data_IF_284616802792
#
_entry.id   IF_284616802792
#
_cell.length_a   1.000
_cell.length_b   1.000
_cell.length_c   1.000
_cell.angle_alpha   90.00
_cell.angle_beta   90.00
_cell.angle_gamma   90.00
#
_symmetry.space_group_name_H-M   'P 1'
#
loop_
_entity.id
_entity.type
_entity.pdbx_description
1 polymer ?
#
# COMPACT_ATOMS: atom_id res chain seq x y z
N UNK A 1 -20.33 -25.88 18.11
CA UNK A 1 -19.79 -24.45 17.90
C UNK A 1 -18.14 -24.47 17.34
N UNK A 2 -17.52 -24.34 16.62
CA UNK A 2 -16.33 -24.32 16.17
C UNK A 2 -16.07 -23.29 15.58
N UNK A 3 -15.11 -22.96 16.64
CA UNK A 3 -14.04 -21.89 16.51
C UNK A 3 -13.39 -21.92 15.10
N UNK A 4 -13.57 -21.55 14.19
CA UNK A 4 -12.41 -21.68 12.97
C UNK A 4 -11.35 -20.36 13.32
N UNK A 5 -10.40 -20.88 13.95
CA UNK A 5 -9.26 -20.27 14.13
C UNK A 5 -8.64 -20.54 12.70
N UNK A 6 -8.44 -19.54 11.38
CA UNK A 6 -8.18 -19.38 10.48
C UNK A 6 -6.41 -19.57 10.87
N UNK A 7 -5.66 -20.43 10.09
CA UNK A 7 -4.19 -20.57 10.79
C UNK A 7 -3.90 -19.44 10.21
N UNK A 8 -2.89 -19.04 11.51
CA UNK A 8 -2.01 -18.18 11.41
C UNK A 8 -0.52 -17.92 10.33
N UNK A 9 -0.03 -17.18 9.66
CA UNK A 9 1.02 -17.21 8.95
C UNK A 9 1.67 -18.23 8.57
N UNK A 10 2.28 -18.83 7.71
CA UNK A 10 3.31 -20.30 7.88
C UNK A 10 4.35 -19.32 8.07
N UNK A 11 5.49 -20.40 8.07
CA UNK A 11 7.11 -19.71 7.87
C UNK A 11 7.03 -19.81 6.40
N UNK A 12 6.43 -20.03 5.57
CA UNK A 12 7.09 -19.83 3.94
C UNK A 12 6.19 -18.35 3.82
N UNK A 13 4.84 -18.21 4.04
CA UNK A 13 4.73 -17.08 4.12
C UNK A 13 4.79 -15.73 4.58
N UNK A 14 5.74 -16.10 5.96
CA UNK A 14 6.77 -15.08 6.33
C UNK A 14 8.03 -14.71 6.28
N UNK A 15 8.45 -16.00 5.30
CA UNK A 15 9.90 -15.49 4.32
C UNK A 15 9.48 -14.84 3.11
N UNK A 16 8.17 -15.00 2.81
CA UNK A 16 8.05 -13.92 1.29
C UNK A 16 7.32 -12.72 1.97
N UNK A 17 6.80 -12.47 2.30
CA UNK A 17 6.60 -10.91 2.94
C UNK A 17 7.74 -10.17 3.63
N UNK A 18 8.89 -11.06 4.23
CA UNK A 18 10.21 -10.49 4.69
C UNK A 18 10.56 -9.66 3.47
N UNK A 19 10.65 -9.95 2.54
CA UNK A 19 11.76 -9.83 1.38
C UNK A 19 11.86 -8.40 1.11
N UNK A 20 10.46 -7.02 1.10
CA UNK A 20 10.21 -5.92 1.18
C UNK A 20 8.60 -5.08 1.49
N UNK A 21 8.09 -4.32 1.59
CA UNK A 21 6.72 -4.01 2.11
C UNK A 21 6.08 -3.81 0.92
N UNK A 22 6.41 -4.17 0.01
CA UNK A 22 6.30 -4.30 -2.01
C UNK A 22 5.20 -6.27 -1.38
N UNK A 23 5.79 -6.94 -1.14
CA UNK A 23 5.76 -8.43 -1.21
C UNK A 23 4.58 -8.52 -0.32
N UNK A 24 4.16 -7.87 0.83
CA UNK A 24 3.34 -7.93 1.98
C UNK A 24 2.12 -6.84 1.10
N UNK A 25 2.13 -5.89 0.99
CA UNK A 25 1.01 -5.28 0.35
C UNK A 25 0.29 -5.57 -0.81
N UNK A 26 1.60 -6.24 -1.89
CA UNK A 26 0.48 -6.78 -3.15
C UNK A 26 -0.04 -8.54 -2.93
N UNK A 27 0.14 -9.02 -1.70
CA UNK A 27 -0.33 -10.13 -0.82
C UNK A 27 -1.89 -9.81 -0.11
N UNK A 28 -3.03 -10.38 -0.59
CA UNK A 28 -4.32 -10.04 0.55
C UNK A 28 -4.01 -10.85 1.80
N UNK A 29 -3.73 -12.19 2.05
CA UNK A 29 -3.24 -11.86 3.49
C UNK A 29 -2.47 -11.27 3.88
N UNK A 30 -0.99 -11.01 2.79
CA UNK A 30 -0.11 -10.32 4.19
C UNK A 30 -0.56 -8.40 4.24
N UNK A 31 -1.13 -8.13 3.51
CA UNK A 31 -1.94 -6.79 3.81
C UNK A 31 -3.01 -6.76 4.83
N UNK A 32 -3.87 -7.74 5.07
CA UNK A 32 -4.92 -7.61 6.19
C UNK A 32 -3.89 -7.74 7.41
N UNK A 33 -2.75 -8.92 7.38
CA UNK A 33 -2.24 -9.00 8.98
C UNK A 33 -1.61 -7.86 9.24
N UNK A 34 -0.64 -7.31 8.05
CA UNK A 34 -0.16 -5.96 8.60
C UNK A 34 -0.88 -4.74 8.72
N UNK A 35 -1.89 -4.43 8.32
CA UNK A 35 -2.84 -3.65 8.50
C UNK A 35 -3.46 -3.85 9.87
N UNK A 36 -4.18 -4.92 10.59
CA UNK A 36 -3.93 -5.21 11.79
C UNK A 36 -2.82 -5.37 12.70
N UNK A 37 -1.70 -5.40 11.88
CA UNK A 37 -0.47 -4.71 13.34
C UNK A 37 -0.39 -3.75 13.29
N UNK A 38 -0.68 -2.83 12.06
CA UNK A 38 -0.21 -1.12 12.37
C UNK A 38 -1.81 -0.20 13.13
N UNK A 39 -3.10 -0.99 13.11
CA UNK A 39 -3.92 -0.74 13.56
C UNK A 39 -3.86 -1.22 15.18
N UNK A 40 -3.62 -2.49 15.72
CA UNK A 40 -3.06 -2.47 16.95
C UNK A 40 -1.76 -2.13 17.47
N UNK A 41 -0.85 -1.22 16.89
CA UNK A 41 -0.33 -0.57 17.55
C UNK A 41 -0.14 1.16 17.22
N UNK A 42 -1.40 1.45 16.86
CA UNK A 42 -1.65 3.40 16.64
C UNK A 42 -0.81 3.41 15.48
N UNK A 43 -0.24 2.77 14.37
CA UNK A 43 0.50 3.79 13.60
C UNK A 43 -0.10 4.17 12.61
N UNK A 44 -0.91 5.23 12.37
CA UNK A 44 -1.95 6.14 11.95
C UNK A 44 -1.48 6.46 10.93
N UNK A 45 -0.23 7.39 10.68
CA UNK A 45 0.54 7.70 9.18
C UNK A 45 0.73 6.53 8.52
N UNK A 46 1.43 5.42 9.33
CA UNK A 46 1.30 3.95 8.11
C UNK A 46 0.11 3.38 7.66
N UNK A 47 -0.86 4.03 8.24
CA UNK A 47 -2.45 3.29 7.63
C UNK A 47 -2.96 3.67 6.77
N UNK A 48 -2.48 5.35 6.76
CA UNK A 48 -2.83 6.08 5.53
C UNK A 48 -1.94 5.91 4.66
N UNK A 49 -0.65 5.80 4.54
CA UNK A 49 0.08 5.35 3.46
C UNK A 49 -0.17 3.61 2.73
N UNK A 50 -0.44 2.88 3.92
CA UNK A 50 -1.10 1.74 3.09
C UNK A 50 -2.32 1.88 2.12
N UNK A 51 -3.43 2.58 2.47
CA UNK A 51 -4.75 3.19 2.05
C UNK A 51 -4.19 3.74 0.83
N UNK A 52 -3.30 4.73 1.07
CA UNK A 52 -2.61 5.55 -0.36
C UNK A 52 -2.19 4.53 -1.55
N UNK A 53 -1.35 3.57 -1.01
CA UNK A 53 -0.78 2.22 -1.89
C UNK A 53 -1.59 1.75 -2.67
N UNK A 54 -2.41 0.91 -2.05
CA UNK A 54 -3.69 -0.07 -1.98
C UNK A 54 -4.50 0.88 -3.42
N UNK A 55 -5.38 2.32 -2.83
CA UNK A 55 -5.91 3.22 -4.00
C UNK A 55 -5.00 3.46 -5.31
N UNK A 56 -3.64 3.99 -4.85
CA UNK A 56 -2.68 3.86 -6.27
C UNK A 56 -2.63 2.67 -7.06
N UNK A 57 -2.39 1.61 -6.43
CA UNK A 57 -2.45 0.19 -7.27
C UNK A 57 -3.75 0.30 -8.10
N UNK A 58 -5.22 0.67 -7.31
CA UNK A 58 -6.18 0.05 -8.08
C UNK A 58 -6.50 1.60 -9.07
N UNK A 59 -6.02 2.32 -8.86
CA UNK A 59 -6.25 3.60 -10.31
C UNK A 59 -5.67 2.98 -11.17
N UNK A 60 -4.35 2.55 -10.85
CA UNK A 60 -3.36 2.26 -11.71
C UNK A 60 -3.89 1.06 -12.73
N UNK A 61 -4.51 -0.15 -12.37
CA UNK A 61 -5.45 -0.94 -12.81
C UNK A 61 -6.78 -0.71 -13.27
N UNK A 62 -7.36 0.32 -12.99
CA UNK A 62 -8.41 0.79 -13.69
C UNK A 62 -7.78 1.32 -15.32
N UNK A 63 -6.86 2.14 -15.11
CA UNK A 63 -6.26 3.11 -16.46
C UNK A 63 -5.81 1.97 -17.16
N UNK A 64 -5.22 1.58 -16.95
CA UNK A 64 -4.39 -0.26 -17.95
C UNK A 64 -5.65 -0.56 -18.30
N UNK A 65 -6.62 -0.97 -17.61
CA UNK A 65 -7.28 -1.78 -18.47
C UNK A 65 -8.84 -1.49 -19.05
N UNK A 66 -8.76 0.17 -18.86
CA UNK A 66 -9.68 0.76 -19.23
C UNK A 66 -9.25 2.66 -20.31
N UNK A 67 -8.73 2.26 -21.29
CA UNK A 67 -8.12 3.01 -22.34
C UNK A 67 -9.11 4.39 -22.41
N UNK A 68 -10.76 4.15 -22.96
CA UNK A 68 -11.20 4.78 -22.73
C UNK A 68 -12.46 5.86 -21.50
N UNK A 69 -11.72 5.41 -20.87
CA UNK A 69 -12.21 6.28 -19.58
C UNK A 69 -12.21 7.58 -19.27
N UNK A 70 -14.04 7.75 -19.30
CA UNK A 70 -14.40 9.62 -18.94
C UNK A 70 -13.33 10.30 -18.04
N UNK A 71 -12.76 11.37 -18.89
CA UNK A 71 -11.75 12.18 -18.44
C UNK A 71 -11.94 12.11 -16.64
N UNK A 72 -13.17 12.74 -16.65
CA UNK A 72 -13.47 13.25 -15.14
C UNK A 72 -13.63 12.17 -14.24
N UNK A 73 -14.07 11.04 -14.63
CA UNK A 73 -13.76 9.39 -13.91
C UNK A 73 -12.30 9.44 -13.14
N UNK A 74 -11.34 10.06 -14.49
CA UNK A 74 -10.41 10.08 -13.84
C UNK A 74 -9.43 11.10 -13.37
N UNK A 75 -9.74 11.88 -13.34
CA UNK A 75 -9.84 13.15 -12.68
C UNK A 75 -10.43 12.84 -10.83
N UNK A 76 -11.26 12.62 -10.93
CA UNK A 76 -12.07 12.32 -9.48
C UNK A 76 -11.59 10.92 -8.67
N UNK A 77 -10.60 10.38 -9.33
CA UNK A 77 -9.54 9.04 -8.97
C UNK A 77 -8.60 10.05 -8.65
N UNK A 78 -7.86 10.63 -9.20
CA UNK A 78 -7.02 11.78 -8.64
C UNK A 78 -6.73 12.37 -7.93
N UNK A 79 -7.92 13.28 -7.72
CA UNK A 79 -8.41 13.87 -6.85
C UNK A 79 -8.15 13.03 -5.19
N UNK A 80 -9.09 12.19 -5.54
CA UNK A 80 -8.87 11.29 -4.24
C UNK A 80 -7.47 10.85 -3.17
N UNK A 81 -6.83 10.48 -4.71
CA UNK A 81 -5.41 10.05 -4.67
C UNK A 81 -4.44 11.06 -3.62
N UNK A 82 -4.85 12.02 -3.91
CA UNK A 82 -3.78 13.68 -3.67
C UNK A 82 -4.76 13.59 -2.17
N UNK A 83 -5.75 13.82 -1.62
CA UNK A 83 -6.51 13.55 -0.45
C UNK A 83 -5.70 12.80 0.52
N UNK A 84 -6.08 11.29 0.07
CA UNK A 84 -4.91 10.19 0.85
C UNK A 84 -3.55 10.69 0.60
N UNK A 85 -2.80 11.56 -0.05
CA UNK A 85 -1.20 11.79 -0.08
C UNK A 85 -0.60 12.79 0.76
N UNK A 86 -2.25 13.55 1.26
CA UNK A 86 -1.81 14.57 2.40
C UNK A 86 -1.44 14.21 3.68
N UNK A 87 -2.29 12.82 3.92
CA UNK A 87 -1.84 12.15 5.45
C UNK A 87 -0.57 11.17 4.98
N UNK A 88 -0.24 10.86 4.00
CA UNK A 88 1.43 10.56 4.34
C UNK A 88 2.31 11.16 3.96
N UNK A 89 3.93 10.85 4.76
CA UNK A 89 4.84 10.93 5.07
C UNK A 89 5.73 11.65 3.28
N UNK A 90 5.06 12.13 2.24
CA UNK A 90 5.69 12.93 1.27
C UNK A 90 6.69 13.73 1.63
N UNK A 91 7.61 13.93 0.54
CA UNK A 91 8.45 15.53 1.16
C UNK A 91 7.83 15.94 0.12
N UNK A 92 8.26 17.38 -0.57
CA UNK A 92 7.42 18.63 -1.31
C UNK A 92 8.37 18.15 -2.88
N UNK A 93 9.10 17.24 -2.74
CA UNK A 93 9.52 16.73 -4.27
C UNK A 93 8.60 16.09 -4.79
N UNK A 94 7.84 14.99 -3.57
CA UNK A 94 6.76 13.75 -4.03
C UNK A 94 5.53 14.14 -4.61
N UNK A 95 5.55 15.32 -3.29
CA UNK A 95 3.82 15.74 -3.64
C UNK A 95 4.06 16.65 -5.13
N UNK A 96 4.84 17.19 -5.44
CA UNK A 96 4.84 18.33 -7.00
C UNK A 96 4.84 17.21 -7.80
N UNK A 97 5.39 15.92 -7.45
CA UNK A 97 5.03 14.86 -8.76
C UNK A 97 3.55 14.52 -8.59
N UNK A 98 3.03 14.28 -7.48
CA UNK A 98 2.05 13.62 -7.73
C UNK A 98 0.87 14.86 -8.22
N UNK A 99 1.28 15.70 -8.00
CA UNK A 99 0.43 17.34 -8.36
C UNK A 99 0.33 16.75 -10.15
N UNK A 100 1.23 16.85 -10.64
CA UNK A 100 1.18 16.88 -12.20
C UNK A 100 0.05 15.77 -12.65
N UNK A 101 -0.22 14.64 -12.07
CA UNK A 101 -0.83 13.81 -12.63
C UNK A 101 -2.46 14.30 -12.78
N UNK A 102 -3.10 15.45 -12.37
CA UNK A 102 -4.25 16.69 -12.78
C UNK A 102 -4.31 17.30 -13.97
N UNK A 103 -3.12 17.65 -14.04
CA UNK A 103 -2.65 18.65 -15.62
C UNK A 103 -2.35 17.41 -16.69
N UNK A 104 -1.84 16.28 -16.49
CA UNK A 104 -1.68 15.55 -17.15
C UNK A 104 -2.76 14.77 -18.46
N UNK A 105 -2.84 14.85 -19.25
CA UNK A 105 -4.17 14.09 -20.25
C UNK A 105 -3.49 12.68 -20.90
N UNK A 106 -2.05 12.27 -20.86
CA UNK A 106 -1.89 10.97 -20.37
C UNK A 106 -1.72 10.22 -19.77
N UNK A 107 -2.14 8.83 -20.12
CA UNK A 107 -3.04 8.24 -19.13
C UNK A 107 -1.67 7.09 -18.92
N UNK A 108 -1.03 7.05 -19.58
CA UNK A 108 0.97 6.47 -19.38
C UNK A 108 1.80 7.50 -18.69
N UNK A 109 1.44 8.84 -18.66
CA UNK A 109 2.38 9.54 -17.97
C UNK A 109 1.78 9.63 -16.28
N UNK A 110 0.36 9.19 -16.39
CA UNK A 110 -0.28 9.29 -15.13
C UNK A 110 0.09 7.54 -14.33
N UNK A 111 0.44 6.77 -15.19
CA UNK A 111 0.32 5.46 -15.07
C UNK A 111 1.94 5.34 -14.22
N UNK A 112 3.13 5.71 -14.81
CA UNK A 112 4.17 6.20 -14.21
C UNK A 112 4.60 6.76 -13.28
N UNK A 113 3.43 7.95 -13.07
CA UNK A 113 3.36 8.74 -11.45
C UNK A 113 2.90 7.88 -10.45
N UNK A 114 1.83 6.92 -10.60
CA UNK A 114 1.72 6.27 -10.29
C UNK A 114 2.35 5.03 -9.66
N UNK A 115 3.27 4.45 -10.47
CA UNK A 115 4.38 3.59 -10.47
C UNK A 115 5.34 4.34 -9.33
N UNK A 116 5.62 5.12 -9.72
CA UNK A 116 7.11 6.15 -8.77
C UNK A 116 6.32 6.31 -7.23
N UNK A 117 5.42 6.98 -7.43
CA UNK A 117 4.32 7.10 -5.68
C UNK A 117 4.41 5.70 -5.06
N UNK A 118 3.85 4.93 -5.58
CA UNK A 118 3.58 3.82 -4.69
C UNK A 118 5.16 3.19 -4.32
N UNK A 119 5.96 3.10 -5.46
CA UNK A 119 7.42 3.11 -4.70
C UNK A 119 8.18 3.48 -3.65
N UNK A 120 7.61 5.36 -3.32
CA UNK A 120 7.89 5.89 -2.43
C UNK A 120 7.09 5.84 -1.03
N UNK A 121 6.08 5.69 -1.59
CA UNK A 121 4.98 4.77 -0.67
C UNK A 121 5.30 3.01 0.65
N UNK A 122 5.83 2.68 -0.59
CA UNK A 122 6.58 1.43 -0.10
C UNK A 122 7.67 1.95 0.89
N UNK A 123 8.79 2.60 0.35
CA UNK A 123 9.82 2.56 0.82
C UNK A 123 9.68 3.18 2.43
N UNK A 124 8.68 4.35 2.46
CA UNK A 124 8.19 4.46 4.01
C UNK A 124 7.57 4.21 5.00
N UNK A 125 7.21 2.60 4.58
CA UNK A 125 6.97 1.56 5.51
C UNK A 125 8.05 0.59 5.66
N UNK A 126 9.42 0.73 5.71
CA UNK A 126 10.22 -0.16 5.49
C UNK A 126 10.48 -0.25 6.96
N UNK A 127 11.14 0.60 7.59
CA UNK A 127 10.99 0.25 9.33
C UNK A 127 10.17 -0.21 9.95
N UNK A 128 8.86 0.15 9.75
CA UNK A 128 7.50 -0.51 10.65
C UNK A 128 7.56 -2.11 9.59
N UNK A 129 7.69 -2.25 8.74
CA UNK A 129 7.31 -3.46 8.18
C UNK A 129 9.10 -4.76 8.54
N UNK A 130 9.92 -4.10 8.96
CA UNK A 130 10.93 -4.84 9.97
C UNK A 130 10.13 -5.09 11.38
N UNK A 131 9.84 -4.30 11.52
CA UNK A 131 9.20 -4.37 12.96
C UNK A 131 7.79 -5.44 12.92
N UNK A 132 7.15 -5.86 11.99
CA UNK A 132 6.31 -6.57 11.72
C UNK A 132 6.16 -7.89 11.80
N UNK A 133 7.29 -8.09 10.35
CA UNK A 133 8.45 -8.86 10.72
C UNK A 133 9.00 -9.97 11.85
N UNK A 134 9.29 -9.12 12.43
CA UNK A 134 10.28 -9.35 13.66
C UNK A 134 8.76 -10.27 14.45
N UNK A 135 7.48 -9.07 14.72
CA UNK A 135 6.38 -9.34 16.00
C UNK A 135 5.90 -10.70 15.33
N UNK A 136 5.90 -11.30 13.97
CA UNK A 136 5.57 -12.57 13.73
C UNK A 136 6.55 -13.89 13.68
N UNK A 137 7.43 -13.31 13.44
CA UNK A 137 8.86 -14.73 13.91
C UNK A 137 8.49 -14.25 15.41
N UNK A 138 8.17 -13.74 16.56
CA UNK A 138 8.45 -14.07 18.00
C UNK A 138 7.11 -14.67 18.22
N UNK A 139 6.13 -14.57 17.38
CA UNK A 139 5.02 -15.39 17.68
C UNK A 139 4.63 -16.88 17.64
N UNK A 140 5.45 -16.82 15.95
CA UNK A 140 5.88 -18.34 15.51
C UNK A 140 6.66 -19.08 16.93
N UNK A 141 8.28 -18.53 17.57
CA UNK A 141 8.57 -19.59 18.63
C UNK A 141 8.14 -19.28 19.78
N UNK A 142 7.54 -18.71 20.14
CA UNK A 142 6.05 -19.27 21.69
C UNK A 142 5.28 -19.97 21.61
N UNK A 143 4.86 -20.65 20.38
CA UNK A 143 3.89 -21.60 19.83
C UNK A 143 4.22 -22.91 19.50
N UNK A 144 5.56 -22.87 19.76
CA UNK A 144 6.47 -24.18 19.73
C UNK A 144 6.50 -24.88 21.50
#
# INVERSE_FOLDING_TARGET
>A
MSCNCSPGPTRADINRWARNPKSVLECETGFDQFQEFLLSRQFDQELSTVEFYKKAADTRKILVQNNDLPRNTVIQNIEYLLTLADDVNFDGAQMRVLYRMRKSRSNREIIKILDEARQAASDLLTDVHEAFIDSLETKMTRSC
#
